data_IF_152419077474
#
_entry.id   IF_152419077474
#
_cell.length_a   1.000
_cell.length_b   1.000
_cell.length_c   1.000
_cell.angle_alpha   90.00
_cell.angle_beta   90.00
_cell.angle_gamma   90.00
#
_symmetry.space_group_name_H-M   'P 1'
#
loop_
_entity.id
_entity.type
_entity.pdbx_description
1 polymer ?
#
# COMPACT_ATOMS: atom_id res chain seq x y z
N UNK A 1 -22.80 2.79 24.79
CA UNK A 1 -24.29 2.36 23.41
C UNK A 1 -24.05 4.07 22.67
N UNK A 2 -24.56 5.42 23.24
CA UNK A 2 -25.03 5.95 22.98
C UNK A 2 -23.63 6.91 21.67
N UNK A 3 -22.45 6.78 22.27
CA UNK A 3 -21.11 7.13 21.88
C UNK A 3 -20.58 6.28 20.05
N UNK A 4 -20.91 5.01 20.39
CA UNK A 4 -21.17 3.92 19.27
C UNK A 4 -21.65 4.14 18.19
N UNK A 5 -22.83 4.63 18.31
CA UNK A 5 -24.16 5.08 17.66
C UNK A 5 -23.76 6.46 16.96
N UNK A 6 -23.47 7.56 17.61
CA UNK A 6 -22.78 8.77 17.08
C UNK A 6 -21.84 8.39 15.80
N UNK A 7 -20.57 7.31 16.26
CA UNK A 7 -19.77 7.02 16.19
C UNK A 7 -20.17 6.34 14.00
N UNK A 8 -21.37 5.90 14.08
CA UNK A 8 -22.19 4.97 13.38
C UNK A 8 -22.75 5.92 12.40
N UNK A 9 -23.45 6.33 13.15
CA UNK A 9 -24.64 7.25 11.63
C UNK A 9 -23.94 8.52 11.91
N UNK A 10 -22.67 9.05 12.09
CA UNK A 10 -21.70 9.76 11.38
C UNK A 10 -21.33 9.36 10.45
N UNK A 11 -21.00 7.81 10.02
CA UNK A 11 -20.10 7.10 9.28
C UNK A 11 -18.43 7.47 9.77
N UNK A 12 -18.18 7.56 10.44
CA UNK A 12 -16.94 7.04 10.72
C UNK A 12 -16.17 6.01 10.41
N UNK A 13 -14.98 6.03 9.23
CA UNK A 13 -14.39 5.29 8.54
C UNK A 13 -12.68 5.23 8.38
N UNK A 14 -12.17 4.41 7.97
CA UNK A 14 -10.99 4.17 7.56
C UNK A 14 -10.69 5.25 6.73
N UNK A 15 -9.89 6.64 6.69
CA UNK A 15 -9.77 7.76 5.76
C UNK A 15 -10.97 8.84 5.67
N UNK A 16 -11.39 8.60 7.38
CA UNK A 16 -12.36 10.03 7.85
C UNK A 16 -11.42 10.67 7.72
N UNK A 17 -11.63 12.48 7.20
CA UNK A 17 -10.88 13.44 7.77
C UNK A 17 -11.50 14.34 8.75
N UNK A 18 -10.37 14.74 9.99
CA UNK A 18 -10.90 15.46 10.77
C UNK A 18 -9.72 16.61 11.00
N UNK A 19 -9.90 17.79 11.88
CA UNK A 19 -9.38 18.87 12.62
C UNK A 19 -9.00 18.35 13.72
N UNK A 20 -7.92 18.33 14.66
CA UNK A 20 -7.47 18.75 15.78
C UNK A 20 -7.93 19.41 16.59
N UNK A 21 -8.60 20.24 16.35
CA UNK A 21 -9.93 20.98 16.90
C UNK A 21 -10.40 20.45 17.17
N UNK A 22 -11.52 19.33 16.16
CA UNK A 22 -12.78 19.07 16.79
C UNK A 22 -12.34 17.84 17.16
N UNK A 23 -11.21 17.33 17.14
CA UNK A 23 -10.71 15.88 18.28
C UNK A 23 -10.58 16.75 19.71
N UNK A 24 -10.48 17.92 19.77
CA UNK A 24 -10.23 18.23 20.86
C UNK A 24 -8.52 18.01 21.63
N UNK A 25 -7.67 17.97 20.37
CA UNK A 25 -6.33 17.24 20.55
C UNK A 25 -5.33 18.13 21.44
N UNK A 26 -5.49 19.22 21.23
CA UNK A 26 -4.70 20.30 22.00
C UNK A 26 -5.03 20.41 23.50
N UNK A 27 -5.85 19.44 24.46
CA UNK A 27 -6.11 19.60 25.38
C UNK A 27 -5.92 17.75 25.99
N UNK A 28 -5.20 17.26 24.86
CA UNK A 28 -4.77 15.24 25.57
C UNK A 28 -3.67 15.35 25.03
N UNK A 29 -2.74 15.67 24.08
CA UNK A 29 -1.30 15.45 23.75
C UNK A 29 -0.39 16.19 24.03
N UNK A 30 0.72 16.33 24.68
CA UNK A 30 1.68 16.53 25.58
C UNK A 30 2.28 17.36 24.17
N UNK A 31 2.92 18.51 24.14
CA UNK A 31 2.94 19.26 22.79
C UNK A 31 2.47 20.01 21.86
N UNK A 32 1.45 20.51 21.89
CA UNK A 32 0.45 21.13 21.53
C UNK A 32 -0.30 20.70 19.58
N UNK A 33 -0.88 20.41 19.34
CA UNK A 33 -0.85 20.11 18.06
C UNK A 33 -1.55 21.69 17.22
N UNK A 34 -0.90 21.98 16.27
CA UNK A 34 -1.83 23.27 15.50
C UNK A 34 -3.33 22.29 15.26
N UNK A 35 -4.38 23.58 16.03
CA UNK A 35 -6.04 23.22 15.75
C UNK A 35 -6.38 23.13 14.42
N UNK A 36 -5.51 24.09 13.87
CA UNK A 36 -5.99 23.94 12.17
C UNK A 36 -5.54 22.73 11.52
N UNK A 37 -4.47 21.93 12.23
CA UNK A 37 -4.53 20.35 11.45
C UNK A 37 -5.22 19.50 11.42
N UNK A 38 -5.33 18.95 10.09
CA UNK A 38 -5.87 18.05 9.25
C UNK A 38 -5.21 16.67 9.29
N UNK A 39 -6.53 15.67 9.97
CA UNK A 39 -5.84 13.98 10.42
C UNK A 39 -6.64 13.67 9.38
N UNK A 40 -6.52 12.17 9.05
CA UNK A 40 -6.67 10.87 8.55
C UNK A 40 -7.24 9.38 9.22
N UNK A 41 -7.99 9.30 9.81
CA UNK A 41 -8.28 8.02 10.73
C UNK A 41 -7.46 7.15 9.44
N UNK A 42 -6.57 6.35 10.28
CA UNK A 42 -6.01 5.26 9.85
C UNK A 42 -6.43 4.03 10.72
N UNK A 43 -6.73 3.99 11.34
CA UNK A 43 -7.77 2.72 11.95
C UNK A 43 -8.74 1.91 10.89
N UNK A 44 -8.53 0.38 10.97
CA UNK A 44 -9.79 -0.03 10.15
C UNK A 44 -10.92 0.25 10.75
N UNK A 45 -11.98 0.01 9.67
CA UNK A 45 -13.07 0.39 10.07
C UNK A 45 -14.00 -0.20 11.17
N UNK A 46 -13.52 -1.41 11.02
CA UNK A 46 -14.46 -2.57 11.99
C UNK A 46 -13.96 -2.17 13.72
N UNK A 47 -12.68 -1.44 13.63
CA UNK A 47 -12.16 -0.73 14.91
C UNK A 47 -12.62 0.60 15.37
N UNK A 48 -12.82 1.55 14.08
CA UNK A 48 -13.28 2.85 14.53
C UNK A 48 -14.99 2.55 14.90
N UNK A 49 -15.57 1.23 14.23
CA UNK A 49 -16.99 1.47 14.46
C UNK A 49 -17.43 0.28 16.03
N UNK A 50 -16.51 -0.49 16.63
CA UNK A 50 -16.61 -1.12 17.59
C UNK A 50 -17.21 -0.94 18.55
N UNK A 51 -18.18 -2.27 18.42
CA UNK A 51 -19.02 -1.52 19.93
C UNK A 51 -18.66 -1.95 21.24
N UNK A 52 -17.47 -2.39 21.80
CA UNK A 52 -16.67 -2.23 22.65
C UNK A 52 -15.94 -0.99 23.04
N UNK A 53 -15.79 -0.33 23.78
CA UNK A 53 -14.65 1.04 24.00
C UNK A 53 -13.75 0.13 24.95
N UNK A 54 -13.64 -1.17 25.67
CA UNK A 54 -13.31 -1.74 26.58
C UNK A 54 -12.06 -2.36 25.74
N UNK A 55 -12.38 -3.17 25.20
CA UNK A 55 -11.61 -4.29 23.73
C UNK A 55 -10.92 -3.34 22.73
N UNK A 56 -11.57 -2.28 22.22
CA UNK A 56 -11.37 -1.24 20.93
C UNK A 56 -11.33 -0.04 21.57
N UNK A 57 -10.68 0.57 22.74
CA UNK A 57 -10.46 1.54 22.91
C UNK A 57 -10.05 2.70 22.69
N UNK A 58 -9.07 2.63 21.42
CA UNK A 58 -9.16 3.39 20.41
C UNK A 58 -8.47 3.70 19.25
N UNK A 59 -8.15 4.86 18.30
CA UNK A 59 -7.86 4.63 17.39
C UNK A 59 -6.72 5.24 16.86
N UNK A 60 -5.88 4.80 15.90
CA UNK A 60 -4.85 5.62 14.85
C UNK A 60 -5.27 6.79 13.89
N UNK A 61 -4.86 7.57 14.28
CA UNK A 61 -5.25 8.91 13.20
C UNK A 61 -3.54 9.78 12.58
N UNK A 62 -3.47 10.06 11.41
CA UNK A 62 -2.46 10.29 10.82
C UNK A 62 -2.69 12.06 10.34
N UNK A 63 -1.48 12.91 10.52
CA UNK A 63 -1.25 14.43 10.39
C UNK A 63 -1.45 14.75 8.76
N UNK A 64 -1.99 15.54 8.25
CA UNK A 64 -1.87 15.53 6.46
C UNK A 64 -1.84 16.94 6.67
N UNK A 65 -0.21 17.20 5.64
CA UNK A 65 0.40 18.37 5.84
C UNK A 65 0.16 19.18 4.26
N UNK A 66 -0.79 20.02 4.23
CA UNK A 66 -1.12 20.76 2.98
C UNK A 66 0.41 21.12 1.88
N UNK A 67 0.56 20.60 0.94
CA UNK A 67 1.17 20.91 -0.05
C UNK A 67 1.06 21.60 -1.15
N UNK A 68 1.87 22.31 -2.29
CA UNK A 68 1.32 22.85 -2.92
C UNK A 68 1.16 22.06 -4.44
N UNK A 69 1.68 20.70 -4.24
CA UNK A 69 1.09 19.66 -4.79
C UNK A 69 1.84 18.18 -4.67
N UNK A 70 0.92 17.34 -5.29
CA UNK A 70 1.82 15.60 -4.85
C UNK A 70 2.60 15.20 -6.16
N UNK A 71 3.70 14.47 -5.60
CA UNK A 71 5.03 13.99 -6.18
C UNK A 71 4.45 13.02 -6.08
N UNK A 72 4.38 12.88 -7.87
CA UNK A 72 3.76 11.03 -8.38
C UNK A 72 4.85 9.85 -8.10
N UNK A 73 6.32 10.34 -7.03
CA UNK A 73 6.95 9.25 -6.80
C UNK A 73 6.71 9.16 -4.66
N UNK A 74 5.27 9.37 -4.41
CA UNK A 74 5.21 9.49 -3.23
C UNK A 74 3.59 8.92 -3.18
N UNK A 75 2.75 9.12 -4.17
CA UNK A 75 1.74 8.31 -4.86
C UNK A 75 1.31 7.29 -4.95
N UNK A 76 -0.07 6.77 -4.47
CA UNK A 76 -0.17 5.45 -4.86
C UNK A 76 0.49 4.18 -3.97
N UNK A 77 1.27 4.48 -2.79
CA UNK A 77 1.91 3.86 -1.85
C UNK A 77 3.23 3.64 -2.29
N UNK A 78 3.83 4.09 -3.51
CA UNK A 78 5.22 3.98 -3.84
C UNK A 78 6.24 4.06 -3.02
N UNK A 79 5.94 4.88 -2.28
CA UNK A 79 7.65 5.04 -1.26
C UNK A 79 6.69 4.52 0.50
N UNK A 80 7.27 3.74 0.93
CA UNK A 80 7.07 3.24 1.80
C UNK A 80 7.24 3.89 3.38
N UNK A 81 7.62 5.16 3.39
CA UNK A 81 7.65 6.16 4.04
C UNK A 81 6.83 7.69 3.78
N UNK A 82 6.56 7.84 2.65
CA UNK A 82 6.07 8.62 2.10
C UNK A 82 4.79 8.37 1.50
N UNK A 83 3.67 9.17 1.60
CA UNK A 83 1.86 9.50 0.99
C UNK A 83 1.85 10.72 0.81
N UNK A 84 1.72 10.97 -0.34
CA UNK A 84 0.97 11.68 -0.92
C UNK A 84 -0.48 12.02 -1.11
N UNK A 85 -1.39 12.43 -0.67
CA UNK A 85 -2.60 12.13 -1.63
C UNK A 85 -3.47 13.87 -1.81
N UNK A 86 -4.67 13.78 -2.82
CA UNK A 86 -5.54 14.77 -2.49
C UNK A 86 -6.85 14.22 -1.58
N UNK A 87 -7.31 15.36 -1.60
CA UNK A 87 -8.80 15.47 -0.73
C UNK A 87 -9.33 17.14 -1.06
N UNK A 88 -10.50 17.41 -1.29
CA UNK A 88 -11.25 18.11 -2.07
C UNK A 88 -10.50 19.22 -3.04
N UNK A 89 -9.69 18.90 -3.84
CA UNK A 89 -8.95 19.41 -4.67
C UNK A 89 -7.65 20.46 -4.16
N UNK A 90 -7.29 19.95 -2.78
CA UNK A 90 -6.14 20.27 -2.40
C UNK A 90 -4.94 19.08 -2.30
N UNK A 91 -3.67 19.33 -2.03
CA UNK A 91 -2.57 18.02 -2.21
C UNK A 91 -1.92 18.24 -0.67
N UNK A 92 -2.20 16.90 -0.23
CA UNK A 92 -1.33 16.78 1.46
C UNK A 92 -0.54 15.52 1.28
N UNK A 93 0.48 15.58 2.13
CA UNK A 93 1.27 15.09 2.41
C UNK A 93 0.94 14.07 3.88
N UNK A 94 0.93 12.62 3.91
CA UNK A 94 0.34 11.93 5.00
C UNK A 94 1.34 11.71 5.55
N UNK A 95 1.50 12.14 7.16
CA UNK A 95 2.82 11.67 7.84
C UNK A 95 2.50 10.45 8.69
N UNK A 96 3.40 9.76 8.64
CA UNK A 96 2.92 8.63 9.87
C UNK A 96 4.03 8.52 10.77
N UNK A 97 5.08 9.77 10.90
CA UNK A 97 6.03 9.87 11.85
C UNK A 97 4.79 10.28 12.71
N UNK A 98 4.33 11.07 12.68
CA UNK A 98 3.38 11.99 13.31
C UNK A 98 2.19 11.62 13.83
N UNK A 99 2.04 9.98 14.05
CA UNK A 99 0.66 9.20 13.89
C UNK A 99 0.32 9.60 15.51
N UNK A 100 -0.90 9.11 15.78
CA UNK A 100 -1.67 9.52 17.19
C UNK A 100 -2.28 8.58 17.41
N UNK A 101 -2.13 7.82 18.66
CA UNK A 101 -3.58 6.74 18.72
C UNK A 101 -3.88 7.69 20.47
N UNK A 102 -5.02 8.05 19.87
CA UNK A 102 -6.51 8.55 20.67
C UNK A 102 -7.43 7.74 21.32
N UNK A 103 -7.96 8.12 22.52
CA UNK A 103 -9.62 7.04 22.46
C UNK A 103 -10.78 7.47 21.94
N UNK A 104 -11.44 6.55 21.10
CA UNK A 104 -11.93 6.38 20.14
C UNK A 104 -13.37 7.27 20.75
N UNK A 105 -13.71 7.55 21.98
CA UNK A 105 -14.52 8.26 22.12
C UNK A 105 -14.87 9.78 21.30
N UNK A 106 -13.71 9.98 21.79
CA UNK A 106 -13.11 11.19 21.02
C UNK A 106 -13.66 11.47 19.47
N UNK A 107 -13.88 10.51 18.82
CA UNK A 107 -14.94 10.72 17.27
C UNK A 107 -16.14 10.64 17.68
N UNK A 108 -16.92 10.37 18.68
CA UNK A 108 -18.20 10.37 19.08
C UNK A 108 -18.50 12.33 19.51
N UNK A 109 -17.50 13.01 19.55
CA UNK A 109 -17.32 14.01 20.18
C UNK A 109 -17.48 14.57 18.93
N UNK A 110 -16.74 14.37 17.78
CA UNK A 110 -16.73 15.11 16.28
C UNK A 110 -17.50 14.40 15.26
N UNK A 111 -17.28 15.41 14.17
CA UNK A 111 -17.86 15.35 12.96
C UNK A 111 -16.67 15.29 12.00
N UNK A 112 -16.96 14.07 11.06
CA UNK A 112 -15.43 13.88 10.18
C UNK A 112 -16.18 15.16 8.75
N UNK A 113 -15.24 15.60 8.57
CA UNK A 113 -15.05 17.14 7.73
C UNK A 113 -15.14 16.29 6.35
N UNK A 114 -14.85 15.14 6.19
CA UNK A 114 -15.49 14.42 5.11
C UNK A 114 -14.86 13.04 4.96
N UNK A 115 -14.15 12.50 3.96
CA UNK A 115 -14.08 11.03 3.63
C UNK A 115 -12.91 11.14 2.35
N UNK A 116 -11.77 10.41 2.77
CA UNK A 116 -11.23 9.81 0.96
C UNK A 116 -12.11 9.11 0.49
N UNK A 117 -11.58 9.52 -0.85
CA UNK A 117 -12.48 8.82 -2.10
C UNK A 117 -12.21 7.12 -1.61
N UNK A 118 -12.96 6.16 -2.33
CA UNK A 118 -12.65 4.79 -1.61
C UNK A 118 -11.36 4.14 -2.69
N UNK A 119 -11.09 4.66 -3.89
CA UNK A 119 -9.88 4.29 -4.23
C UNK A 119 -8.42 5.12 -3.71
N UNK A 120 -8.46 6.22 -3.12
CA UNK A 120 -7.61 7.16 -2.23
C UNK A 120 -7.59 6.18 -0.89
N UNK A 121 -8.67 5.37 0.28
CA UNK A 121 -8.99 4.40 1.03
C UNK A 121 -8.06 3.30 0.98
N UNK A 122 -8.21 2.72 -0.26
CA UNK A 122 -7.50 1.46 -0.49
C UNK A 122 -6.20 1.72 -0.66
N UNK A 123 -5.49 3.01 -1.00
CA UNK A 123 -4.31 3.12 -1.14
C UNK A 123 -3.53 3.44 0.34
N UNK A 124 -4.49 4.40 0.98
CA UNK A 124 -3.66 4.45 2.24
C UNK A 124 -3.92 3.14 3.39
N UNK A 125 -5.06 2.38 2.97
CA UNK A 125 -4.83 0.81 3.75
C UNK A 125 -3.51 -0.38 3.16
N UNK A 126 -3.17 0.16 2.25
CA UNK A 126 -2.08 -0.70 1.38
C UNK A 126 -0.91 -0.24 2.02
N UNK A 127 -1.15 0.61 2.08
CA UNK A 127 0.24 1.85 2.12
C UNK A 127 0.78 1.48 4.11
N UNK A 128 -0.28 1.52 5.05
CA UNK A 128 -0.13 1.05 6.11
C UNK A 128 0.15 -0.38 6.08
N UNK A 129 -0.96 -1.63 5.43
CA UNK A 129 -0.21 -2.32 5.56
C UNK A 129 0.93 -2.83 4.99
N UNK A 130 1.62 -1.95 3.84
CA UNK A 130 2.54 -2.80 3.47
C UNK A 130 4.03 -2.64 4.61
N UNK A 131 3.79 -1.84 5.52
CA UNK A 131 4.95 -1.63 6.65
C UNK A 131 5.34 -3.00 7.55
N UNK A 132 4.01 -3.78 7.60
CA UNK A 132 4.51 -4.80 7.84
C UNK A 132 4.46 -5.96 7.47
N UNK A 133 4.14 -6.31 6.16
CA UNK A 133 3.97 -7.48 5.15
C UNK A 133 5.31 -7.20 3.97
N UNK A 134 6.26 -6.18 4.23
CA UNK A 134 7.09 -5.44 3.37
C UNK A 134 8.45 -7.07 3.49
N UNK A 135 8.34 -7.67 2.55
CA UNK A 135 9.94 -8.85 2.52
C UNK A 135 11.21 -8.12 2.94
N UNK A 136 12.18 -8.85 3.65
CA UNK A 136 13.45 -8.19 4.12
C UNK A 136 14.28 -9.29 3.30
N UNK A 137 14.34 -9.13 2.58
CA UNK A 137 15.67 -9.81 1.66
C UNK A 137 17.02 -9.34 2.03
N UNK A 138 17.62 -10.23 1.81
CA UNK A 138 19.23 -10.19 2.07
C UNK A 138 19.58 -8.46 1.34
N UNK A 139 20.14 -7.85 2.18
CA UNK A 139 21.15 -6.11 1.42
C UNK A 139 21.98 -6.23 0.68
N UNK A 140 22.46 -7.71 0.65
CA UNK A 140 23.38 -8.26 -0.70
C UNK A 140 22.53 -8.54 -1.65
N UNK A 141 21.32 -9.35 -1.62
CA UNK A 141 20.33 -9.20 -3.09
C UNK A 141 20.15 -8.03 -3.50
N UNK A 142 19.73 -7.07 -2.62
CA UNK A 142 18.96 -5.57 -2.88
C UNK A 142 20.07 -4.80 -3.36
N UNK A 143 21.18 -4.94 -3.00
CA UNK A 143 22.10 -4.14 -3.65
C UNK A 143 22.19 -4.64 -4.95
N UNK A 144 22.50 -5.76 -5.46
CA UNK A 144 22.89 -6.52 -7.05
C UNK A 144 21.89 -6.06 -7.47
N UNK A 145 20.37 -6.22 -7.24
CA UNK A 145 19.57 -6.14 -7.95
C UNK A 145 19.14 -4.09 -7.98
N UNK A 146 19.62 -3.34 -7.55
CA UNK A 146 19.11 -1.84 -7.51
C UNK A 146 19.78 -1.34 -8.97
N UNK A 147 20.79 -1.88 -9.27
CA UNK A 147 21.11 -1.27 -10.73
C UNK A 147 20.28 -1.24 -11.85
N UNK A 148 18.68 -2.39 -11.78
CA UNK A 148 18.10 -3.23 -12.62
C UNK A 148 16.34 -2.16 -11.93
N UNK A 149 16.43 -1.42 -11.05
CA UNK A 149 15.27 -0.80 -10.75
C UNK A 149 14.33 -0.16 -11.43
N UNK A 150 15.39 0.88 -11.92
CA UNK A 150 14.44 1.96 -12.73
C UNK A 150 14.04 1.77 -14.39
N UNK A 151 14.63 0.46 -14.97
CA UNK A 151 14.41 -0.17 -15.76
C UNK A 151 13.28 -1.26 -15.63
N UNK A 152 13.25 -1.93 -14.84
CA UNK A 152 11.93 -2.86 -14.11
C UNK A 152 10.77 -1.64 -14.03
N UNK A 153 10.83 -0.57 -13.25
CA UNK A 153 10.31 0.94 -13.28
C UNK A 153 9.59 0.94 -14.58
N UNK A 154 10.39 1.02 -16.02
CA UNK A 154 9.82 1.38 -17.10
C UNK A 154 9.35 0.23 -18.19
N UNK A 155 9.29 -1.01 -17.97
CA UNK A 155 9.17 -2.15 -18.79
C UNK A 155 7.49 -2.21 -17.97
N UNK A 156 7.10 -2.40 -16.51
CA UNK A 156 5.78 -2.14 -16.16
C UNK A 156 5.49 -1.16 -16.03
N UNK A 157 5.86 0.48 -15.92
CA UNK A 157 4.89 1.33 -16.76
C UNK A 157 4.43 1.33 -18.10
N UNK A 158 5.29 0.40 -19.01
CA UNK A 158 4.77 0.05 -20.55
C UNK A 158 3.65 -0.84 -20.53
N UNK A 159 3.68 -1.87 -19.87
CA UNK A 159 3.26 -3.13 -20.25
C UNK A 159 2.87 -3.95 -19.22
N UNK A 160 2.68 -3.35 -17.91
CA UNK A 160 2.15 -4.10 -16.83
C UNK A 160 1.29 -4.05 -15.67
N UNK A 161 0.31 -3.21 -16.71
CA UNK A 161 -0.72 -2.39 -16.17
C UNK A 161 -2.06 -3.59 -15.79
N UNK A 162 -2.17 -4.43 -16.64
CA UNK A 162 -2.73 -5.51 -16.01
C UNK A 162 -2.31 -6.71 -14.93
N UNK A 163 -1.01 -6.60 -14.54
CA UNK A 163 -0.51 -7.01 -13.74
C UNK A 163 -1.06 -7.03 -11.74
N UNK A 164 -1.61 -7.84 -11.64
CA UNK A 164 -2.38 -7.78 -10.14
C UNK A 164 -0.70 -7.81 -9.16
N UNK A 165 0.37 -8.69 -9.57
CA UNK A 165 1.53 -8.19 -9.36
C UNK A 165 2.17 -9.67 -9.35
N UNK A 166 3.78 -8.92 -8.50
CA UNK A 166 4.66 -9.79 -8.33
C UNK A 166 5.01 -10.42 -7.62
N UNK A 167 5.69 -11.87 -7.45
CA UNK A 167 6.24 -12.24 -6.60
C UNK A 167 7.49 -12.83 -6.74
N UNK A 168 8.41 -13.15 -5.69
CA UNK A 168 9.56 -14.00 -5.91
C UNK A 168 10.15 -14.39 -4.90
N UNK A 169 10.92 -15.55 -5.02
CA UNK A 169 11.17 -16.93 -4.21
C UNK A 169 12.59 -16.73 -4.29
N UNK A 170 13.51 -16.53 -3.13
CA UNK A 170 14.81 -16.70 -3.38
C UNK A 170 15.61 -16.88 -1.65
N UNK A 171 16.42 -16.64 -1.18
CA UNK A 171 17.45 -16.60 -0.16
C UNK A 171 17.05 -15.52 0.38
N UNK A 172 17.06 -15.78 1.93
CA UNK A 172 16.90 -14.52 3.10
C UNK A 172 17.81 -14.33 3.63
N UNK A 173 19.01 -15.52 3.42
CA UNK A 173 20.36 -15.21 4.32
C UNK A 173 21.18 -14.46 3.14
N UNK A 174 22.50 -13.88 4.04
CA UNK A 174 23.31 -13.25 3.23
C UNK A 174 24.08 -14.37 2.64
N UNK A 175 24.60 -13.90 1.32
CA UNK A 175 25.47 -14.54 0.06
C UNK A 175 26.46 -13.79 0.13
N UNK A 176 27.97 -14.09 0.00
CA UNK A 176 28.86 -13.56 -0.34
C UNK A 176 29.50 -13.40 -1.36
N UNK A 177 30.17 -12.15 -1.77
CA UNK A 177 30.05 -12.02 -2.92
C UNK A 177 30.70 -13.31 -4.12
N UNK A 178 30.37 -13.56 -5.39
CA UNK A 178 30.77 -14.75 -6.05
C UNK A 178 30.22 -15.92 -6.30
N UNK A 179 29.18 -16.14 -5.23
CA UNK A 179 27.56 -16.95 -5.16
C UNK A 179 26.79 -16.25 -5.58
N UNK A 180 25.61 -16.53 -6.11
CA UNK A 180 24.26 -16.32 -6.80
C UNK A 180 22.78 -16.36 -5.75
N UNK A 181 22.28 -15.56 -5.90
CA UNK A 181 20.94 -15.63 -5.24
C UNK A 181 20.00 -16.44 -6.16
N UNK A 182 19.65 -17.28 -6.10
CA UNK A 182 18.79 -18.37 -6.43
C UNK A 182 17.60 -17.56 -6.45
N UNK A 183 17.00 -16.94 -8.02
CA UNK A 183 15.68 -16.66 -8.29
C UNK A 183 14.52 -17.13 -8.93
N UNK A 184 13.15 -17.46 -8.47
CA UNK A 184 12.17 -17.40 -9.32
C UNK A 184 11.10 -16.61 -9.28
N UNK A 185 10.54 -16.12 -9.85
CA UNK A 185 9.61 -15.06 -10.22
C UNK A 185 8.35 -15.51 -10.61
N UNK A 186 7.18 -15.57 -10.02
CA UNK A 186 5.48 -15.36 -10.48
C UNK A 186 4.89 -13.90 -10.43
N UNK A 187 4.31 -13.99 -11.80
CA UNK A 187 3.60 -12.81 -12.24
C UNK A 187 2.02 -12.85 -12.72
N UNK A 188 1.33 -12.45 -11.41
CA UNK A 188 0.36 -12.84 -11.56
C UNK A 188 -0.59 -11.36 -12.51
N UNK A 189 -2.41 -12.26 -12.66
CA UNK A 189 -2.97 -11.39 -13.82
C UNK A 189 -4.47 -12.01 -13.07
N UNK A 190 -5.27 -11.12 -12.72
CA UNK A 190 -6.45 -11.27 -12.50
C UNK A 190 -7.23 -12.53 -13.48
N UNK A 191 -8.19 -12.98 -13.12
CA UNK A 191 -8.60 -13.90 -14.00
C UNK A 191 -9.28 -13.87 -15.39
N UNK A 192 -9.97 -12.64 -15.16
CA UNK A 192 -10.54 -12.14 -15.96
C UNK A 192 -10.15 -11.00 -17.31
N UNK A 193 -8.52 -10.75 -16.93
CA UNK A 193 -7.39 -9.85 -17.68
C UNK A 193 -6.85 -10.60 -18.13
N UNK A 194 -6.51 -11.89 -17.35
CA UNK A 194 -5.41 -13.25 -18.52
C UNK A 194 -6.49 -13.82 -19.59
N UNK A 195 -7.36 -13.85 -19.64
CA UNK A 195 -7.83 -14.42 -20.60
C UNK A 195 -8.00 -13.30 -22.17
N UNK A 196 -7.69 -11.96 -22.04
CA UNK A 196 -7.75 -11.39 -22.34
C UNK A 196 -6.92 -11.45 -23.38
N UNK A 197 -6.26 -11.54 -24.74
CA UNK A 197 -5.35 -11.81 -25.05
C UNK A 197 -3.97 -10.63 -25.61
N UNK A 198 -5.02 -9.16 -25.76
CA UNK A 198 -4.09 -7.93 -25.74
C UNK A 198 -3.64 -7.60 -24.68
N UNK A 199 -4.30 -8.12 -23.19
CA UNK A 199 -3.57 -7.95 -21.96
C UNK A 199 -2.57 -9.16 -21.68
N UNK A 200 -2.68 -9.95 -21.72
CA UNK A 200 -1.94 -11.04 -21.47
C UNK A 200 -0.47 -11.03 -22.73
N UNK A 201 -0.39 -10.97 -23.21
CA UNK A 201 0.59 -10.16 -24.43
C UNK A 201 1.12 -9.26 -23.69
N UNK A 202 0.72 -7.89 -23.05
CA UNK A 202 1.28 -6.64 -22.67
C UNK A 202 2.51 -7.87 -21.38
N UNK A 203 1.69 -8.29 -20.25
CA UNK A 203 2.09 -8.66 -19.16
C UNK A 203 3.38 -9.88 -19.50
N UNK A 204 2.85 -10.78 -20.47
CA UNK A 204 3.96 -11.62 -20.58
C UNK A 204 5.72 -10.85 -21.56
N UNK A 205 4.97 -9.80 -22.12
CA UNK A 205 6.32 -9.23 -22.85
C UNK A 205 6.77 -8.28 -21.60
N UNK A 206 6.17 -7.72 -20.39
CA UNK A 206 6.49 -6.83 -19.10
C UNK A 206 7.82 -7.73 -18.38
N UNK A 207 6.80 -9.28 -18.23
CA UNK A 207 7.22 -10.56 -17.77
C UNK A 207 9.24 -10.80 -18.15
N UNK A 208 8.73 -10.89 -19.78
CA UNK A 208 9.98 -11.38 -20.26
C UNK A 208 10.94 -10.22 -19.90
N UNK A 209 10.59 -8.90 -20.11
CA UNK A 209 11.88 -8.09 -20.19
C UNK A 209 12.53 -8.49 -18.89
N UNK A 210 11.30 -7.83 -17.57
CA UNK A 210 12.07 -7.81 -16.63
C UNK A 210 12.78 -9.16 -16.12
N UNK A 211 12.28 -10.44 -16.23
CA UNK A 211 13.23 -11.95 -16.74
C UNK A 211 14.73 -11.41 -17.02
N UNK A 212 14.73 -11.00 -18.24
CA UNK A 212 15.84 -10.23 -18.89
C UNK A 212 16.71 -9.54 -18.09
N UNK A 213 16.50 -8.55 -17.47
CA UNK A 213 16.95 -7.58 -16.53
C UNK A 213 17.40 -8.43 -15.32
N UNK A 214 17.05 -9.41 -14.52
CA UNK A 214 17.30 -10.51 -13.82
C UNK A 214 18.52 -11.25 -14.04
N UNK A 215 18.82 -11.34 -15.39
CA UNK A 215 19.56 -12.05 -15.77
C UNK A 215 21.13 -11.93 -16.29
N UNK A 216 20.81 -9.88 -16.32
CA UNK A 216 21.76 -9.02 -16.19
C UNK A 216 22.40 -8.80 -15.12
N UNK A 217 22.03 -9.03 -14.02
CA UNK A 217 22.41 -8.94 -12.65
C UNK A 217 23.26 -9.94 -12.00
N UNK A 218 24.77 -9.20 -11.88
CA UNK A 218 25.60 -10.25 -11.37
C UNK A 218 25.53 -10.63 -10.19
N UNK A 219 25.41 -12.00 -9.75
CA UNK A 219 25.03 -12.04 -8.39
C UNK A 219 23.55 -13.40 -8.08
N UNK A 220 23.20 -12.92 -9.41
CA UNK A 220 21.64 -13.71 -9.86
C UNK A 220 21.31 -14.50 -10.34
N UNK A 221 20.65 -15.59 -9.86
CA UNK A 221 20.87 -16.56 -10.80
C UNK A 221 18.84 -16.90 -11.15
N UNK A 222 18.99 -16.28 -12.28
CA UNK A 222 17.36 -16.70 -12.27
C UNK A 222 16.61 -18.00 -13.12
N UNK A 223 16.59 -18.84 -12.16
CA UNK A 223 16.22 -20.41 -12.30
C UNK A 223 14.90 -20.17 -13.35
N UNK A 224 14.11 -19.73 -12.81
CA UNK A 224 12.37 -19.73 -13.47
C UNK A 224 11.58 -18.59 -13.41
N UNK A 225 10.76 -18.16 -14.26
CA UNK A 225 9.56 -17.16 -14.23
C UNK A 225 8.21 -17.77 -14.74
N UNK A 226 7.34 -17.88 -14.25
CA UNK A 226 5.77 -17.76 -15.25
C UNK A 226 4.65 -16.79 -14.27
N UNK A 227 4.02 -16.19 -15.54
CA UNK A 227 2.85 -15.68 -15.51
C UNK A 227 1.79 -16.05 -15.47
N UNK A 228 0.68 -16.05 -14.43
CA UNK A 228 0.02 -17.20 -13.85
C UNK A 228 -1.34 -16.41 -13.81
N UNK A 229 -2.68 -16.83 -14.35
CA UNK A 229 -4.00 -16.19 -13.68
C UNK A 229 -3.78 -16.44 -11.70
N UNK A 230 -4.48 -15.27 -11.17
CA UNK A 230 -5.01 -15.77 -9.80
C UNK A 230 -5.44 -16.98 -8.99
N UNK A 231 -6.47 -17.32 -10.35
CA UNK A 231 -7.32 -18.72 -9.97
C UNK A 231 -6.34 -19.78 -9.97
N UNK A 232 -4.95 -19.58 -10.59
CA UNK A 232 -4.31 -20.92 -10.84
C UNK A 232 -3.10 -20.87 -10.00
N UNK A 233 -3.13 -19.64 -9.12
CA UNK A 233 -1.85 -19.91 -7.90
C UNK A 233 -2.45 -20.56 -6.69
N UNK A 234 -1.52 -21.27 -6.15
CA UNK A 234 -1.93 -22.08 -5.27
C UNK A 234 -1.46 -21.48 -3.78
N UNK A 235 -1.98 -21.71 -3.04
CA UNK A 235 -1.81 -21.83 -1.22
C UNK A 235 -0.04 -21.63 -1.38
N UNK A 236 0.71 -22.29 -1.57
CA UNK A 236 1.79 -23.01 -1.36
C UNK A 236 2.77 -22.20 -2.01
N UNK A 237 2.58 -21.49 -3.30
CA UNK A 237 3.11 -20.61 -4.41
C UNK A 237 3.35 -19.51 -3.41
N UNK A 238 2.14 -18.55 -2.54
CA UNK A 238 2.04 -17.55 -1.76
C UNK A 238 2.48 -17.82 -0.58
N UNK A 239 3.37 -19.17 0.09
CA UNK A 239 3.89 -19.00 1.16
C UNK A 239 5.24 -18.98 0.71
N UNK A 240 5.96 -19.60 -0.48
CA UNK A 240 7.18 -19.76 -0.90
C UNK A 240 7.34 -18.34 -1.49
N UNK A 241 6.51 -17.87 -2.21
CA UNK A 241 7.11 -16.29 -2.82
C UNK A 241 6.58 -15.31 -1.96
N UNK A 242 7.78 -14.62 -1.47
CA UNK A 242 7.61 -13.26 -1.33
C UNK A 242 7.24 -11.91 -2.09
N UNK A 243 6.10 -11.37 -1.84
CA UNK A 243 5.41 -10.12 -2.43
C UNK A 243 7.08 -8.73 -3.18
N UNK A 244 6.98 -8.74 -4.19
CA UNK A 244 7.92 -7.84 -4.64
C UNK A 244 7.43 -6.67 -4.94
N UNK A 245 7.98 -5.52 -3.80
CA UNK A 245 6.82 -4.33 -3.34
C UNK A 245 6.70 -3.39 -5.06
N UNK A 246 5.96 -3.84 -5.62
CA UNK A 246 5.16 -2.40 -7.12
C UNK A 246 4.18 -2.20 -7.01
N UNK A 247 3.14 -2.58 -6.19
CA UNK A 247 1.81 -2.52 -6.49
C UNK A 247 1.35 -1.09 -6.15
N UNK A 248 2.07 -0.50 -5.93
CA UNK A 248 1.91 1.48 -6.58
C UNK A 248 1.71 1.37 -8.22
N UNK A 249 1.80 0.14 -9.15
CA UNK A 249 1.51 0.67 -10.52
C UNK A 249 -0.15 0.06 -10.57
N UNK A 250 -0.17 -0.79 -9.83
CA UNK A 250 -1.51 -1.35 -9.69
C UNK A 250 -2.77 0.03 -9.45
N UNK A 251 -2.37 0.50 -8.29
CA UNK A 251 -3.13 2.09 -7.76
C UNK A 251 -3.02 2.74 -9.02
N UNK A 252 -2.36 2.78 -9.96
CA UNK A 252 -2.43 3.72 -10.61
C UNK A 252 -3.87 3.87 -11.75
N UNK A 253 -3.81 2.06 -12.03
CA UNK A 253 -4.72 1.91 -13.07
C UNK A 253 -6.49 1.44 -12.04
N UNK A 254 -6.79 1.80 -10.68
CA UNK A 254 -7.97 1.87 -10.13
C UNK A 254 -8.37 3.80 -9.98
N UNK A 255 -7.77 4.37 -10.30
CA UNK A 255 -8.42 5.34 -10.38
C UNK A 255 -9.42 5.71 -11.71
N UNK A 256 -9.36 4.34 -12.26
CA UNK A 256 -10.41 4.23 -13.37
C UNK A 256 -11.48 3.62 -13.39
N UNK A 257 -11.50 2.82 -12.44
CA UNK A 257 -12.76 1.70 -12.39
C UNK A 257 -13.05 1.28 -10.80
N UNK A 258 -14.49 1.41 -11.15
CA UNK A 258 -14.92 0.99 -9.72
C UNK A 258 -14.80 -0.49 -9.56
N UNK A 259 -13.66 -1.12 -9.06
CA UNK A 259 -13.73 -2.43 -8.49
C UNK A 259 -13.82 -2.69 -7.06
N UNK A 260 -14.34 -3.77 -6.38
CA UNK A 260 -14.28 -3.98 -5.51
C UNK A 260 -13.08 -5.32 -5.45
N UNK A 261 -12.03 -4.95 -4.26
CA UNK A 261 -11.03 -6.14 -4.33
C UNK A 261 -10.67 -5.90 -2.49
N UNK A 262 -11.63 -7.20 -1.58
CA UNK A 262 -10.55 -7.38 -0.94
C UNK A 262 -9.11 -7.47 -0.38
N UNK A 263 -8.43 -6.51 0.74
CA UNK A 263 -7.47 -6.71 1.11
C UNK A 263 -6.84 -8.38 1.35
N UNK A 264 -6.56 -9.25 0.41
CA UNK A 264 -6.23 -10.53 0.75
C UNK A 264 -5.09 -10.79 1.72
N UNK A 265 -5.10 -10.87 2.93
CA UNK A 265 -3.59 -10.62 4.26
C UNK A 265 -2.92 -11.82 3.58
#
# INVERSE_FOLDING_TARGET
MHEVEEIRVRNWTQGSIVSGSDLQLSTQVVGGDDPAALYVVASHPCDVVNSDFIKEPHVDILPMNQIDSTDGSFTHGKNPRKLHLDWNGDAYAVDLIGRRTIDRRLLAGATPQGQLEAAVQRVLAAWLGSRYSRPAFADEFNARVEGTTSRIGKALKNNGQAMSGIYVATTLDELPSGSDYPLQMLFCMRTEDFVEPDLWGQVDEAAEQIAKLMRECEGVDLIDYEVKSEADTSLEELRTFARWDYDWLTFRTLGSSESTLSLIV
#
